data_IF_032367650966
#
_entry.id   IF_032367650966
#
_cell.length_a   1.000
_cell.length_b   1.000
_cell.length_c   1.000
_cell.angle_alpha   90.00
_cell.angle_beta   90.00
_cell.angle_gamma   90.00
#
_symmetry.space_group_name_H-M   'P 1'
#
loop_
_entity.id
_entity.type
_entity.pdbx_description
1 polymer ?
#
# COMPACT_ATOMS: atom_id res chain seq x y z
N UNK A 1 4.85 -12.94 -15.89
CA UNK A 1 4.38 -11.82 -16.34
C UNK A 1 5.34 -10.93 -16.82
N UNK A 2 5.03 -10.22 -17.97
CA UNK A 2 6.08 -8.79 -17.89
C UNK A 2 6.34 -8.17 -16.71
N UNK A 3 7.07 -7.90 -15.45
CA UNK A 3 7.71 -7.17 -14.51
C UNK A 3 7.52 -6.06 -14.81
N UNK A 4 8.00 -6.05 -16.28
CA UNK A 4 8.05 -3.84 -16.35
C UNK A 4 6.77 -3.45 -17.29
N UNK A 5 6.75 -2.22 -16.62
CA UNK A 5 5.66 -1.24 -16.87
C UNK A 5 5.98 -0.16 -16.88
N UNK A 6 5.83 0.55 -18.57
CA UNK A 6 6.50 1.65 -18.99
C UNK A 6 5.50 2.59 -19.61
N UNK A 7 5.16 3.88 -19.52
CA UNK A 7 4.14 4.74 -19.54
C UNK A 7 4.38 6.27 -19.79
N UNK A 8 4.22 7.08 -20.76
CA UNK A 8 4.16 8.81 -20.48
C UNK A 8 2.95 9.13 -19.56
N UNK A 9 3.40 10.11 -18.84
CA UNK A 9 3.01 11.28 -18.51
C UNK A 9 3.05 12.18 -18.86
N UNK A 10 1.97 13.54 -19.09
CA UNK A 10 2.16 14.66 -19.34
C UNK A 10 2.13 15.52 -17.81
N UNK A 11 3.07 16.06 -17.88
CA UNK A 11 3.01 17.31 -16.49
C UNK A 11 2.54 18.33 -17.16
N UNK A 12 2.52 18.82 -16.15
CA UNK A 12 0.98 20.50 -15.59
C UNK A 12 2.36 21.26 -16.51
N UNK A 13 3.46 21.48 -16.51
CA UNK A 13 4.25 22.18 -17.73
C UNK A 13 4.21 22.16 -19.20
N UNK A 14 3.49 21.28 -19.31
CA UNK A 14 3.38 20.51 -20.94
C UNK A 14 4.63 19.63 -20.89
N UNK A 15 5.60 19.54 -20.39
CA UNK A 15 6.80 18.07 -20.30
C UNK A 15 6.14 16.89 -20.31
N UNK A 16 6.52 15.85 -20.99
CA UNK A 16 6.55 14.43 -20.65
C UNK A 16 7.45 13.98 -20.14
N UNK A 17 6.56 13.18 -18.86
CA UNK A 17 7.78 12.51 -18.03
C UNK A 17 7.39 11.13 -18.56
N UNK A 18 8.34 10.08 -19.27
CA UNK A 18 8.44 8.63 -18.63
C UNK A 18 8.37 8.30 -17.64
N UNK A 19 7.83 7.22 -17.18
CA UNK A 19 8.31 6.38 -16.02
C UNK A 19 8.02 5.31 -15.98
N UNK A 20 9.04 4.44 -15.34
CA UNK A 20 8.85 2.74 -15.81
C UNK A 20 8.73 2.46 -14.20
N UNK A 21 7.83 1.54 -14.16
CA UNK A 21 7.78 0.96 -12.59
C UNK A 21 8.14 -1.21 -13.29
N UNK A 22 8.99 -1.38 -12.33
CA UNK A 22 9.69 -2.68 -12.47
C UNK A 22 9.31 -3.61 -11.10
N UNK A 23 8.57 -4.95 -11.32
CA UNK A 23 8.30 -5.76 -10.22
C UNK A 23 9.80 -6.47 -10.08
N UNK A 24 10.36 -6.67 -8.85
CA UNK A 24 11.38 -7.48 -9.12
C UNK A 24 11.54 -8.56 -7.17
N UNK A 25 11.09 -9.43 -6.95
CA UNK A 25 10.76 -10.10 -5.53
C UNK A 25 9.91 -9.79 -4.82
N UNK A 26 8.92 -9.15 -5.43
CA UNK A 26 7.53 -8.56 -5.13
C UNK A 26 7.36 -7.29 -4.57
N UNK A 27 8.37 -6.64 -4.84
CA UNK A 27 8.88 -4.86 -4.49
C UNK A 27 8.58 -4.68 -5.95
N UNK A 28 8.03 -2.85 -5.89
CA UNK A 28 8.19 -2.12 -6.99
C UNK A 28 8.92 -1.27 -7.02
N UNK A 29 9.75 -1.36 -8.04
CA UNK A 29 10.78 0.09 -8.12
C UNK A 29 10.30 0.99 -9.37
N UNK A 30 10.27 2.29 -8.97
CA UNK A 30 9.56 3.15 -10.00
C UNK A 30 10.88 4.15 -10.55
N UNK A 31 11.22 4.70 -11.77
CA UNK A 31 12.05 5.22 -12.18
C UNK A 31 11.53 6.22 -13.36
N UNK A 32 11.43 7.44 -12.98
CA UNK A 32 11.45 8.33 -14.21
C UNK A 32 11.88 9.12 -14.37
N UNK A 33 12.05 9.76 -15.90
CA UNK A 33 12.29 10.69 -16.64
C UNK A 33 11.80 11.81 -17.51
N UNK A 34 12.23 12.75 -17.46
CA UNK A 34 11.98 13.66 -18.30
C UNK A 34 12.03 13.35 -20.15
N UNK A 35 11.39 13.73 -20.41
CA UNK A 35 11.23 13.47 -21.88
C UNK A 35 12.19 15.15 -22.13
N UNK A 36 13.42 14.20 -22.61
CA UNK A 36 15.05 15.04 -23.36
C UNK A 36 16.14 14.49 -22.56
N UNK A 37 15.97 14.29 -20.86
CA UNK A 37 17.01 13.65 -20.31
C UNK A 37 17.34 12.90 -20.71
N UNK A 38 18.34 12.11 -20.02
CA UNK A 38 19.20 10.79 -20.84
C UNK A 38 19.04 9.88 -19.21
N UNK A 39 19.19 10.86 -18.03
CA UNK A 39 19.36 10.27 -16.44
C UNK A 39 18.08 9.83 -16.11
N UNK A 40 17.90 8.46 -15.48
CA UNK A 40 16.79 7.87 -14.65
C UNK A 40 16.78 8.50 -13.33
N UNK A 41 16.18 8.89 -12.71
CA UNK A 41 16.07 9.16 -11.69
C UNK A 41 15.25 7.48 -10.88
N UNK A 42 15.75 7.64 -10.12
CA UNK A 42 14.90 5.92 -8.97
C UNK A 42 14.41 7.29 -7.76
N UNK A 43 13.22 6.36 -7.51
CA UNK A 43 12.48 7.14 -6.71
C UNK A 43 12.35 5.63 -5.65
N UNK A 44 12.78 6.00 -4.72
CA UNK A 44 12.09 4.95 -3.61
C UNK A 44 10.88 5.46 -2.85
N UNK A 45 10.54 6.59 -2.67
CA UNK A 45 9.14 6.52 -2.31
C UNK A 45 8.28 7.25 -3.55
N UNK A 46 7.54 6.67 -4.49
CA UNK A 46 6.91 6.63 -5.92
C UNK A 46 5.79 7.77 -5.57
N UNK A 47 5.56 8.71 -6.52
CA UNK A 47 4.16 9.58 -6.37
C UNK A 47 3.13 8.60 -6.36
N UNK A 48 2.07 9.98 -5.83
CA UNK A 48 0.71 8.73 -5.74
C UNK A 48 -0.29 8.63 -6.97
N UNK A 49 0.39 9.44 -7.89
CA UNK A 49 -0.12 9.69 -9.31
C UNK A 49 0.15 8.82 -9.66
N UNK A 50 1.57 8.03 -9.87
CA UNK A 50 2.36 7.22 -10.69
C UNK A 50 1.69 5.95 -10.02
N UNK A 51 1.45 5.33 -8.49
CA UNK A 51 1.04 4.59 -8.18
C UNK A 51 -0.45 4.57 -8.73
N UNK A 52 -1.27 5.27 -8.85
CA UNK A 52 -2.51 5.27 -9.08
C UNK A 52 -2.29 4.61 -10.60
N UNK A 53 -1.61 5.53 -11.45
CA UNK A 53 -1.76 4.76 -12.53
C UNK A 53 -1.43 3.25 -12.71
N UNK A 54 -0.19 3.15 -12.13
CA UNK A 54 0.03 1.52 -12.31
C UNK A 54 -1.27 0.61 -11.31
N UNK A 55 -1.55 1.14 -11.10
CA UNK A 55 -2.88 0.24 -10.53
C UNK A 55 -3.88 0.76 -11.97
N UNK A 56 -4.19 1.10 -12.46
CA UNK A 56 -5.23 1.81 -13.68
C UNK A 56 -4.57 0.91 -14.76
N UNK A 57 -3.58 0.67 -14.72
CA UNK A 57 -2.67 -0.21 -15.81
C UNK A 57 -3.07 -2.00 -16.10
N UNK A 58 -2.53 -2.11 -14.36
CA UNK A 58 -2.86 -3.53 -13.67
C UNK A 58 -4.36 -3.95 -13.75
N UNK A 59 -5.31 -2.99 -13.72
CA UNK A 59 -6.58 -3.43 -13.84
C UNK A 59 -6.80 -3.61 -15.06
N UNK A 60 -6.47 -3.11 -15.85
CA UNK A 60 -6.81 -3.66 -17.35
C UNK A 60 -6.14 -4.50 -17.87
N UNK A 61 -4.56 -4.69 -17.45
CA UNK A 61 -4.30 -6.18 -17.48
C UNK A 61 -5.04 -7.50 -17.16
N UNK A 62 -5.61 -7.68 -15.57
CA UNK A 62 -6.50 -8.35 -14.71
C UNK A 62 -7.35 -8.66 -15.80
N UNK A 63 -8.18 -7.40 -16.40
CA UNK A 63 -9.20 -7.88 -16.74
C UNK A 63 -9.34 -8.80 -18.23
N UNK A 64 -8.26 -8.72 -18.90
CA UNK A 64 -7.72 -9.36 -20.06
C UNK A 64 -7.27 -10.87 -19.44
N UNK A 65 -7.32 -11.21 -18.22
CA UNK A 65 -7.08 -12.49 -17.47
C UNK A 65 -5.37 -12.67 -17.75
N UNK A 66 -4.72 -11.24 -17.71
CA UNK A 66 -3.02 -11.33 -17.89
C UNK A 66 -2.71 -10.97 -16.76
N UNK A 67 -3.19 -10.69 -15.85
CA UNK A 67 -2.46 -10.32 -13.99
C UNK A 67 -3.11 -11.10 -13.20
N UNK A 68 -2.18 -11.08 -11.84
CA UNK A 68 -2.89 -11.78 -10.85
C UNK A 68 -3.59 -10.63 -10.00
N UNK A 69 -4.29 -11.10 -9.18
CA UNK A 69 -5.05 -10.37 -7.72
C UNK A 69 -3.57 -9.91 -6.84
N UNK A 70 -2.84 -10.72 -6.28
CA UNK A 70 -2.09 -10.81 -5.57
C UNK A 70 -1.25 -9.14 -5.90
N UNK A 71 -0.80 -9.00 -7.53
CA UNK A 71 0.26 -7.95 -7.71
C UNK A 71 -1.23 -6.02 -7.71
N UNK A 72 -2.21 -6.16 -7.91
CA UNK A 72 -3.06 -5.68 -7.71
C UNK A 72 -2.92 -5.05 -5.61
N UNK A 73 -3.63 -6.26 -5.52
CA UNK A 73 -3.05 -6.08 -3.85
C UNK A 73 -1.71 -5.48 -3.24
N UNK A 74 -0.48 -5.94 -3.62
CA UNK A 74 0.49 -5.07 -3.27
C UNK A 74 0.55 -3.75 -3.68
N UNK A 75 0.04 -3.33 -5.19
CA UNK A 75 -0.10 -1.91 -5.17
C UNK A 75 -1.12 -1.26 -4.25
N UNK A 76 -2.01 -1.75 -3.87
CA UNK A 76 -2.97 -1.03 -3.76
C UNK A 76 -2.30 -0.70 -1.67
N UNK A 77 -1.69 -2.33 -1.37
CA UNK A 77 -0.95 -1.69 -0.40
C UNK A 77 0.04 -0.57 0.19
N UNK A 78 0.70 -0.12 -1.19
CA UNK A 78 2.08 0.79 -1.20
C UNK A 78 0.70 2.25 -1.51
N UNK A 79 0.06 2.12 -2.44
CA UNK A 79 -1.04 3.12 -1.89
C UNK A 79 -1.50 3.58 -0.82
N UNK A 80 -2.00 2.90 -0.23
CA UNK A 80 -2.46 2.92 1.40
C UNK A 80 -1.12 3.69 2.13
N UNK A 81 -0.01 3.23 2.66
CA UNK A 81 1.48 3.66 2.75
C UNK A 81 1.88 4.88 2.19
N UNK A 82 1.79 5.28 1.25
CA UNK A 82 1.95 6.40 0.74
C UNK A 82 1.20 7.82 1.33
N UNK A 83 -0.27 7.12 1.31
CA UNK A 83 -1.23 8.20 1.81
C UNK A 83 -1.62 7.95 3.52
N UNK A 84 -0.76 7.18 3.91
CA UNK A 84 -0.41 7.40 5.36
C UNK A 84 0.90 8.36 6.04
N UNK A 85 1.92 7.78 5.13
CA UNK A 85 3.05 8.19 5.39
C UNK A 85 2.94 10.28 4.90
N UNK A 86 2.15 10.45 3.43
CA UNK A 86 1.86 11.85 2.76
C UNK A 86 1.29 12.69 3.78
N UNK A 87 0.44 12.04 5.35
CA UNK A 87 -0.22 12.71 6.20
C UNK A 87 0.66 13.06 7.31
N UNK A 88 1.97 12.47 7.50
CA UNK A 88 2.83 13.23 8.95
C UNK A 88 3.61 14.07 8.50
N UNK A 89 3.60 15.48 6.97
CA UNK A 89 4.54 16.11 7.60
C UNK A 89 3.52 17.61 7.95
N UNK A 90 2.58 17.76 8.71
CA UNK A 90 2.20 19.13 9.53
C UNK A 90 1.79 18.81 10.54
N UNK A 91 2.47 18.20 11.53
CA UNK A 91 2.26 17.91 12.97
C UNK A 91 3.53 18.44 13.64
N UNK A 92 4.55 19.39 13.56
CA UNK A 92 6.28 19.38 14.06
C UNK A 92 5.96 21.30 14.41
N UNK A 93 5.14 21.41 15.05
CA UNK A 93 4.79 23.43 15.54
C UNK A 93 4.46 24.05 16.35
N UNK A 94 3.81 23.44 17.36
CA UNK A 94 3.28 24.20 18.49
C UNK A 94 4.49 23.34 19.85
N UNK A 95 5.06 23.64 20.41
CA UNK A 95 5.81 23.52 21.70
C UNK A 95 5.24 24.56 22.71
N UNK A 96 4.62 23.77 23.79
CA UNK A 96 4.45 24.56 25.08
C UNK A 96 4.35 23.46 26.03
N UNK A 97 5.52 23.41 27.02
CA UNK A 97 5.35 22.01 28.12
C UNK A 97 5.04 23.50 29.37
N UNK A 98 3.80 23.31 30.28
CA UNK A 98 3.91 23.63 31.59
C UNK A 98 2.56 23.16 32.39
N UNK A 99 2.76 22.38 33.53
CA UNK A 99 2.20 21.93 34.55
C UNK A 99 0.85 21.67 34.88
N UNK A 100 1.04 20.29 34.68
CA UNK A 100 0.75 19.56 36.67
C UNK A 100 -0.89 20.17 37.07
N UNK A 101 -1.14 19.60 37.52
CA UNK A 101 -2.20 19.34 38.62
C UNK A 101 -3.61 18.45 37.70
N UNK A 102 -4.35 17.44 37.89
CA UNK A 102 -4.11 16.69 39.66
C UNK A 102 -4.75 15.33 39.69
N UNK A 103 -4.85 14.67 39.65
CA UNK A 103 -5.22 13.42 41.03
C UNK A 103 -6.67 13.37 40.58
N UNK A 104 -7.13 11.82 40.01
CA UNK A 104 -8.26 10.78 40.60
C UNK A 104 -8.00 9.90 40.35
N UNK A 105 -7.19 9.12 41.30
CA UNK A 105 -7.80 7.35 41.99
C UNK A 105 -8.90 7.31 41.63
N UNK A 106 -8.81 5.90 40.95
CA UNK A 106 -10.40 5.26 41.38
C UNK A 106 -9.56 3.92 40.83
N UNK A 107 -9.13 3.15 41.21
CA UNK A 107 -9.52 1.82 42.01
C UNK A 107 -9.77 0.20 41.36
N UNK A 108 -8.53 -0.60 41.85
CA UNK A 108 -8.67 -2.39 41.83
C UNK A 108 -9.94 -2.63 41.74
N UNK A 109 -10.28 -3.54 40.89
CA UNK A 109 -10.89 -4.39 41.08
C UNK A 109 -10.46 -5.90 40.11
N UNK A 110 -9.85 -6.39 41.36
CA UNK A 110 -9.60 -8.36 41.17
C UNK A 110 -10.59 -8.92 41.03
N UNK A 111 -10.25 -10.42 40.09
CA UNK A 111 -11.35 -10.72 39.54
C UNK A 111 -11.56 -10.90 38.49
N UNK A 112 -11.91 -12.70 37.57
CA UNK A 112 -11.39 -13.84 38.11
C UNK A 112 -11.58 -14.80 36.76
N UNK A 113 -10.04 -15.34 37.12
CA UNK A 113 -10.39 -16.99 36.80
C UNK A 113 -11.61 -17.80 35.71
N UNK A 114 -11.22 -17.67 34.16
CA UNK A 114 -11.91 -18.96 34.23
C UNK A 114 -11.50 -19.37 32.97
N UNK A 115 -10.67 -21.17 33.01
CA UNK A 115 -10.32 -21.72 32.19
C UNK A 115 -11.59 -22.12 31.19
N UNK A 116 -11.61 -22.74 29.80
CA UNK A 116 -12.32 -23.52 29.30
C UNK A 116 -11.91 -24.03 28.20
N UNK A 117 -11.25 -24.92 28.17
CA UNK A 117 -11.08 -25.87 26.79
C UNK A 117 -12.59 -26.64 25.92
N UNK A 118 -12.91 -26.31 25.23
CA UNK A 118 -12.92 -27.46 24.26
C UNK A 118 -12.49 -27.59 22.74
N UNK A 119 -11.59 -27.88 22.41
CA UNK A 119 -12.27 -29.64 21.60
C UNK A 119 -13.59 -29.14 20.24
N UNK A 120 -12.52 -29.34 18.98
CA UNK A 120 -13.09 -30.40 17.79
C UNK A 120 -14.32 -30.12 17.49
N UNK A 121 -14.53 -30.51 16.30
CA UNK A 121 -15.07 -31.26 15.20
C UNK A 121 -14.81 -30.90 14.30
N UNK A 122 -14.02 -32.04 13.48
CA UNK A 122 -13.93 -32.55 11.80
C UNK A 122 -15.08 -32.71 11.13
N UNK A 123 -15.23 -32.36 10.22
CA UNK A 123 -16.14 -32.84 8.85
C UNK A 123 -15.85 -31.94 7.61
N UNK A 124 -14.86 -32.58 6.91
CA UNK A 124 -15.29 -32.94 5.82
C UNK A 124 -16.22 -33.25 5.30
N UNK A 125 -16.81 -32.19 3.92
CA UNK A 125 -17.65 -33.08 2.94
C UNK A 125 -17.54 -32.31 1.48
N UNK A 126 -16.36 -33.27 1.05
CA UNK A 126 -16.24 -33.40 -0.72
C UNK A 126 -18.01 -33.43 -1.05
N UNK A 127 -18.63 -32.23 -1.62
CA UNK A 127 -19.20 -32.75 -2.61
C UNK A 127 -19.10 -31.61 -3.86
N UNK A 128 -18.30 -32.23 -4.96
CA UNK A 128 -19.06 -32.88 -5.94
C UNK A 128 -20.41 -32.13 -6.81
N UNK A 129 -19.93 -32.42 -7.91
CA UNK A 129 -20.98 -32.32 -9.67
C UNK A 129 -21.25 -31.07 -9.32
N UNK A 130 -21.37 -30.42 -11.38
CA UNK A 130 -22.06 -30.88 -12.67
C UNK A 130 -23.09 -30.49 -12.13
N UNK A 131 -23.31 -28.77 -12.98
CA UNK A 131 -23.52 -28.91 -14.45
C UNK A 131 -23.47 -27.49 -14.84
#
# INVERSE_FOLDING_TARGET
MRSQHIWTEREQSGRKREVRATKFGGLWRFQAKTAGDLAWTYYERPLLTDLLTLKKILVRKYQRRRASSEDLAAVEKLIEEQRANGSECVARGSGLPRRADACATKTFTTGSRAKNQSKSIVNSSLSRLLL
#
